data_IF_533732992623
#
_entry.id   IF_533732992623
#
_cell.length_a   1.000
_cell.length_b   1.000
_cell.length_c   1.000
_cell.angle_alpha   90.00
_cell.angle_beta   90.00
_cell.angle_gamma   90.00
#
_symmetry.space_group_name_H-M   'P 1'
#
loop_
_entity.id
_entity.type
_entity.pdbx_description
1 polymer ?
#
# COMPACT_ATOMS: atom_id res chain seq x y z
N UNK A 1 -30.26 -6.96 -5.16
CA UNK A 1 -29.36 -5.90 -5.43
C UNK A 1 -28.20 -6.58 -6.40
N UNK A 2 -28.77 -6.20 -8.01
CA UNK A 2 -27.62 -6.76 -8.50
C UNK A 2 -26.43 -6.89 -7.95
N UNK A 3 -25.61 -8.06 -7.93
CA UNK A 3 -24.12 -8.09 -7.25
C UNK A 3 -23.16 -7.44 -8.07
N UNK A 4 -22.66 -6.28 -7.52
CA UNK A 4 -21.62 -5.86 -7.92
C UNK A 4 -20.52 -6.70 -8.87
N UNK A 5 -19.92 -6.44 -10.15
CA UNK A 5 -18.91 -7.42 -10.74
C UNK A 5 -17.85 -6.20 -11.24
N UNK A 6 -16.71 -6.81 -11.59
CA UNK A 6 -15.88 -6.09 -12.61
C UNK A 6 -15.18 -7.24 -13.08
N UNK A 7 -15.39 -6.63 -14.92
CA UNK A 7 -14.15 -7.34 -15.10
C UNK A 7 -13.03 -6.71 -15.88
N UNK A 8 -12.71 -8.34 -15.99
CA UNK A 8 -10.77 -7.37 -16.27
C UNK A 8 -10.38 -8.26 -17.16
N UNK A 9 -9.87 -7.30 -18.03
CA UNK A 9 -8.64 -7.50 -18.87
C UNK A 9 -7.46 -8.26 -18.61
N UNK A 10 -7.00 -8.89 -19.88
CA UNK A 10 -5.55 -9.87 -19.12
C UNK A 10 -4.66 -8.53 -18.53
N UNK A 11 -4.32 -9.07 -17.89
CA UNK A 11 -2.97 -8.44 -16.86
C UNK A 11 -1.52 -8.53 -18.26
N UNK A 12 -1.01 -6.84 -17.45
CA UNK A 12 -0.02 -7.06 -18.32
C UNK A 12 1.27 -6.61 -17.54
N UNK A 13 2.56 -6.99 -17.77
CA UNK A 13 3.68 -6.18 -17.63
C UNK A 13 4.44 -4.91 -17.96
N UNK A 14 3.99 -3.78 -17.51
CA UNK A 14 4.62 -2.62 -17.27
C UNK A 14 5.79 -2.13 -17.01
N UNK A 15 6.46 -2.27 -17.94
CA UNK A 15 7.97 -2.07 -17.88
C UNK A 15 8.37 -0.44 -17.73
N UNK A 16 9.59 -0.39 -17.55
CA UNK A 16 10.28 1.16 -17.23
C UNK A 16 10.54 1.51 -19.03
N UNK A 17 10.17 2.98 -19.15
CA UNK A 17 10.28 3.46 -20.84
C UNK A 17 11.45 3.04 -21.45
N UNK A 18 12.49 3.41 -20.34
CA UNK A 18 13.70 3.22 -20.67
C UNK A 18 14.61 2.33 -19.84
N UNK A 19 16.01 1.43 -20.19
CA UNK A 19 16.63 0.77 -20.02
C UNK A 19 17.14 1.13 -18.34
N UNK A 20 16.94 0.03 -17.33
CA UNK A 20 17.36 0.37 -16.31
C UNK A 20 18.47 -0.11 -15.50
N UNK A 21 19.15 1.08 -14.90
CA UNK A 21 20.50 -0.03 -14.51
C UNK A 21 20.12 -1.82 -13.23
N UNK A 22 20.72 -2.82 -13.98
CA UNK A 22 21.30 -3.87 -13.33
C UNK A 22 21.64 -4.25 -12.34
N UNK A 23 20.85 -4.90 -11.35
CA UNK A 23 21.69 -4.89 -9.62
C UNK A 23 21.24 -5.45 -8.77
N UNK A 24 21.78 -5.66 -7.42
CA UNK A 24 20.90 -6.55 -6.37
C UNK A 24 20.89 -5.09 -5.51
N UNK A 25 20.03 -4.69 -4.29
CA UNK A 25 19.92 -4.04 -3.58
C UNK A 25 19.46 -4.49 -2.39
N UNK A 26 20.56 -4.51 -1.30
CA UNK A 26 19.78 -4.94 0.28
C UNK A 26 18.61 -3.85 0.47
N UNK A 27 17.86 -4.50 1.80
CA UNK A 27 16.64 -4.04 2.10
C UNK A 27 17.52 -3.61 3.26
N UNK A 28 17.07 -2.29 4.03
CA UNK A 28 17.18 -1.66 5.59
C UNK A 28 17.30 -2.39 6.70
N UNK A 29 18.20 -2.15 7.65
CA UNK A 29 17.81 -2.74 8.54
C UNK A 29 15.83 -2.95 8.81
N UNK A 30 15.65 -1.92 8.79
CA UNK A 30 14.15 -1.76 8.88
C UNK A 30 13.01 -2.54 7.91
N UNK A 31 13.24 -2.32 6.92
CA UNK A 31 13.04 -3.01 5.80
C UNK A 31 13.30 -4.43 5.40
N UNK A 32 13.68 -4.88 6.63
CA UNK A 32 14.16 -6.27 6.94
C UNK A 32 13.63 -7.16 8.01
N UNK A 33 13.04 -6.31 8.44
CA UNK A 33 11.89 -6.50 9.58
C UNK A 33 10.98 -7.72 8.90
N UNK A 34 10.61 -8.73 9.29
CA UNK A 34 9.66 -10.15 9.13
C UNK A 34 8.49 -9.49 8.83
N UNK A 35 7.96 -9.02 10.17
CA UNK A 35 6.83 -8.57 10.07
C UNK A 35 6.42 -7.17 9.11
N UNK A 36 6.92 -6.89 8.34
CA UNK A 36 7.10 -5.91 6.53
C UNK A 36 7.01 -6.31 5.56
N UNK A 37 6.73 -8.18 5.93
CA UNK A 37 7.30 -8.84 4.43
C UNK A 37 5.78 -9.57 4.02
N UNK A 38 4.57 -8.16 3.84
CA UNK A 38 3.62 -9.05 3.23
C UNK A 38 3.33 -7.72 2.32
N UNK A 39 1.84 -8.29 1.93
CA UNK A 39 1.63 -7.28 0.26
C UNK A 39 0.20 -6.32 0.92
N UNK A 40 0.93 -4.94 1.56
CA UNK A 40 -0.35 -3.51 1.42
C UNK A 40 -1.15 -3.69 0.33
N UNK A 41 -2.32 -3.06 0.60
CA UNK A 41 -3.37 -2.46 -0.83
C UNK A 41 -3.97 -1.09 -0.48
N UNK A 42 -4.16 -0.38 -1.37
CA UNK A 42 -4.20 0.81 -1.01
C UNK A 42 -5.70 1.27 -2.06
N UNK A 43 -6.35 2.02 -1.51
CA UNK A 43 -7.91 1.83 -3.17
C UNK A 43 -7.65 3.75 -3.26
N UNK A 44 -8.09 3.90 -4.54
CA UNK A 44 -8.04 5.23 -4.54
C UNK A 44 -9.11 5.86 -5.53
N UNK A 45 -9.75 6.42 -5.20
CA UNK A 45 -11.50 7.22 -5.78
C UNK A 45 -11.11 8.10 -6.23
N UNK A 46 -11.22 7.80 -7.82
CA UNK A 46 -11.09 9.32 -8.61
C UNK A 46 -12.72 9.76 -9.30
N UNK A 47 -13.60 10.47 -8.67
CA UNK A 47 -14.74 10.45 -9.35
C UNK A 47 -14.70 11.04 -11.03
N UNK A 48 -13.57 11.97 -11.34
CA UNK A 48 -13.58 12.55 -12.67
C UNK A 48 -12.47 11.55 -13.45
N UNK A 49 -12.88 11.29 -14.74
CA UNK A 49 -11.83 10.45 -15.67
C UNK A 49 -12.13 10.37 -16.41
N UNK A 50 -11.72 9.88 -17.71
CA UNK A 50 -12.05 9.34 -19.33
C UNK A 50 -11.70 8.16 -19.90
N UNK A 51 -12.56 7.32 -20.85
CA UNK A 51 -12.15 6.41 -21.14
C UNK A 51 -10.69 5.63 -21.49
N UNK A 52 -9.89 6.85 -21.46
CA UNK A 52 -8.09 6.18 -21.80
C UNK A 52 -7.36 6.27 -20.18
N UNK A 53 -8.12 6.74 -18.97
CA UNK A 53 -7.20 7.06 -17.91
C UNK A 53 -6.60 5.61 -17.53
N UNK A 54 -7.34 4.24 -17.71
CA UNK A 54 -6.27 3.64 -17.64
C UNK A 54 -4.84 3.16 -18.57
N UNK A 55 -4.93 3.57 -19.96
CA UNK A 55 -3.87 3.90 -20.80
C UNK A 55 -3.08 5.01 -20.21
N UNK A 56 -3.03 6.02 -19.75
CA UNK A 56 -2.50 7.04 -19.60
C UNK A 56 -1.85 7.00 -18.41
N UNK A 57 -2.63 6.37 -16.80
CA UNK A 57 -2.22 5.96 -15.83
C UNK A 57 -0.66 4.87 -16.79
N UNK A 58 -0.99 4.03 -17.03
CA UNK A 58 -0.05 3.08 -18.01
C UNK A 58 1.38 3.34 -18.25
N UNK A 59 1.20 4.36 -19.36
CA UNK A 59 2.15 4.99 -19.85
C UNK A 59 2.92 5.81 -18.34
N UNK A 60 2.66 6.52 -17.45
CA UNK A 60 3.30 7.02 -16.80
C UNK A 60 3.67 6.54 -16.09
N UNK A 61 2.99 5.48 -15.42
CA UNK A 61 3.49 4.49 -14.56
C UNK A 61 5.50 3.90 -15.34
N UNK A 62 4.95 3.29 -16.66
CA UNK A 62 6.57 2.93 -17.33
C UNK A 62 7.18 4.15 -17.03
N UNK A 63 7.12 5.13 -17.31
CA UNK A 63 7.99 6.04 -17.46
C UNK A 63 8.41 6.29 -15.81
N UNK A 64 7.64 6.60 -15.13
CA UNK A 64 7.77 6.85 -13.03
C UNK A 64 8.89 5.40 -12.95
N UNK A 65 8.61 4.27 -13.43
CA UNK A 65 9.53 3.06 -13.15
C UNK A 65 10.84 3.33 -12.92
N UNK A 66 11.61 4.55 -14.49
CA UNK A 66 12.86 4.57 -14.56
C UNK A 66 13.45 5.23 -13.91
N UNK A 67 13.30 6.43 -12.75
CA UNK A 67 13.63 6.63 -11.63
C UNK A 67 13.50 6.23 -10.45
N UNK A 68 12.40 5.11 -10.53
CA UNK A 68 12.01 4.04 -9.41
C UNK A 68 12.25 2.62 -10.05
N UNK A 69 13.53 2.37 -10.38
CA UNK A 69 13.91 0.95 -11.21
C UNK A 69 13.44 -0.25 -10.12
N UNK A 70 13.79 -0.23 -8.77
CA UNK A 70 13.76 -1.31 -8.00
C UNK A 70 12.46 -1.86 -7.63
N UNK A 71 11.37 -1.02 -7.70
CA UNK A 71 9.66 -1.64 -7.96
C UNK A 71 9.59 -1.90 -9.23
N UNK A 72 10.45 -2.27 -10.55
CA UNK A 72 10.51 -2.81 -11.60
C UNK A 72 10.79 -4.37 -11.27
N UNK A 73 11.86 -4.52 -10.13
CA UNK A 73 12.47 -6.06 -10.16
C UNK A 73 11.52 -6.95 -9.15
N UNK A 74 12.56 -7.26 -9.00
CA UNK A 74 12.13 -8.97 -7.88
C UNK A 74 12.27 -8.84 -6.43
N UNK A 75 11.72 -9.30 -5.56
CA UNK A 75 12.40 -9.83 -4.08
C UNK A 75 12.14 -10.77 -4.48
N UNK A 76 13.90 -11.30 -3.55
CA UNK A 76 14.37 -12.65 -3.48
C UNK A 76 15.09 -12.68 -2.51
N UNK A 77 14.83 -14.26 -2.39
CA UNK A 77 15.37 -14.47 -1.19
C UNK A 77 17.15 -14.35 -1.53
N UNK A 78 18.36 -14.62 -0.86
CA UNK A 78 19.58 -15.32 -0.85
C UNK A 78 19.54 -16.77 -0.52
N UNK A 79 19.58 -17.47 -1.99
CA UNK A 79 20.73 -18.75 -1.53
C UNK A 79 21.62 -18.72 -0.85
N UNK A 80 21.47 -19.03 0.68
CA UNK A 80 22.10 -19.07 1.61
C UNK A 80 22.79 -20.32 1.96
N UNK A 81 23.64 -21.02 1.64
CA UNK A 81 25.19 -22.58 1.55
C UNK A 81 24.97 -22.83 3.10
N UNK A 82 24.44 -21.56 4.02
CA UNK A 82 25.25 -21.95 5.38
C UNK A 82 24.28 -22.02 6.08
N UNK A 83 24.05 -22.64 7.53
CA UNK A 83 23.49 -22.86 8.56
C UNK A 83 22.93 -21.75 9.35
N UNK A 84 23.13 -20.48 8.95
CA UNK A 84 22.53 -18.94 9.38
C UNK A 84 20.70 -19.13 9.35
N UNK A 85 20.39 -19.17 10.10
CA UNK A 85 18.47 -18.88 9.82
C UNK A 85 17.93 -17.76 9.33
N UNK A 86 18.87 -16.98 9.22
CA UNK A 86 18.14 -15.76 8.28
C UNK A 86 18.33 -15.77 6.91
N UNK A 87 16.98 -16.20 6.24
CA UNK A 87 16.20 -15.95 5.20
C UNK A 87 16.26 -14.02 4.73
N UNK A 88 17.62 -13.82 4.30
CA UNK A 88 17.61 -12.47 3.83
C UNK A 88 17.37 -12.25 2.78
N UNK A 89 15.98 -11.17 2.42
CA UNK A 89 15.27 -10.30 1.19
C UNK A 89 16.34 -9.96 0.48
N UNK A 90 16.26 -9.79 -0.54
CA UNK A 90 17.22 -8.18 -1.50
C UNK A 90 15.77 -7.85 -2.40
N UNK A 91 16.19 -7.33 -3.22
CA UNK A 91 15.91 -6.55 -4.73
C UNK A 91 16.45 -6.72 -5.59
N UNK A 92 16.05 -7.43 -6.40
CA UNK A 92 17.03 -7.87 -8.42
C UNK A 92 16.41 -7.34 -9.14
N UNK A 93 17.14 -6.35 -9.40
CA UNK A 93 16.50 -4.58 -10.60
C UNK A 93 16.66 -5.86 -11.87
N UNK A 94 15.51 -6.47 -11.72
CA UNK A 94 15.27 -6.77 -13.42
C UNK A 94 14.59 -6.48 -14.77
N UNK A 95 14.17 -5.43 -13.94
CA UNK A 95 13.19 -4.07 -15.07
C UNK A 95 12.45 -4.96 -15.34
N UNK A 96 11.69 -6.37 -15.07
CA UNK A 96 10.67 -6.89 -16.09
C UNK A 96 9.60 -5.86 -15.54
N UNK A 97 9.08 -5.31 -14.59
CA UNK A 97 7.87 -4.67 -14.52
C UNK A 97 6.46 -4.78 -13.36
N UNK A 98 5.83 -4.18 -13.23
CA UNK A 98 4.60 -3.85 -12.58
C UNK A 98 3.45 -4.88 -13.08
N UNK A 99 2.73 -5.65 -12.62
CA UNK A 99 1.95 -6.16 -13.14
C UNK A 99 0.98 -5.10 -12.90
N UNK A 100 -0.03 -5.10 -14.12
CA UNK A 100 -0.89 -3.94 -14.38
C UNK A 100 -2.10 -5.06 -14.84
N UNK A 101 -3.26 -4.66 -14.60
CA UNK A 101 -4.71 -5.05 -14.62
C UNK A 101 -5.45 -3.59 -15.17
N UNK A 102 -6.10 -3.53 -16.32
CA UNK A 102 -7.19 -2.69 -16.51
C UNK A 102 -8.40 -3.60 -16.14
N UNK A 103 -9.63 -3.05 -15.99
CA UNK A 103 -10.86 -3.43 -15.31
C UNK A 103 -12.33 -2.42 -15.54
N UNK A 104 -13.05 -2.79 -15.87
CA UNK A 104 -14.88 -1.78 -15.75
C UNK A 104 -15.37 -2.27 -14.92
N UNK A 105 -16.57 -1.63 -14.76
CA UNK A 105 -18.03 -2.04 -13.76
C UNK A 105 -18.69 -1.22 -14.35
N UNK A 106 -19.98 -1.91 -14.96
CA UNK A 106 -20.93 -1.18 -15.40
C UNK A 106 -22.05 -0.17 -14.03
N UNK A 107 -21.62 -0.57 -13.00
CA UNK A 107 -22.66 0.30 -12.23
C UNK A 107 -21.57 1.81 -11.99
N UNK A 108 -22.24 2.90 -11.25
CA UNK A 108 -21.26 4.09 -11.62
C UNK A 108 -20.75 3.95 -9.32
N UNK A 109 -20.03 4.82 -9.72
CA UNK A 109 -19.44 5.15 -8.30
C UNK A 109 -20.33 5.86 -7.05
N UNK A 110 -21.42 6.30 -7.35
CA UNK A 110 -22.67 7.02 -6.81
C UNK A 110 -23.22 5.98 -5.89
N UNK A 111 -23.19 4.71 -7.50
CA UNK A 111 -24.02 3.35 -6.80
C UNK A 111 -23.96 3.06 -5.43
N UNK A 112 -22.02 3.02 -5.37
CA UNK A 112 -21.49 2.32 -4.39
C UNK A 112 -21.14 3.13 -3.57
N UNK A 113 -22.13 4.32 -2.82
CA UNK A 113 -21.66 5.62 -2.28
C UNK A 113 -19.84 5.99 -2.28
N UNK A 114 -19.12 5.56 -3.51
CA UNK A 114 -17.68 5.81 -3.60
C UNK A 114 -17.21 5.51 -2.77
N UNK A 115 -17.31 3.91 -2.21
CA UNK A 115 -16.59 3.04 -1.66
C UNK A 115 -16.79 3.69 -0.29
N UNK A 116 -17.41 4.60 0.38
CA UNK A 116 -17.97 5.14 1.55
C UNK A 116 -18.18 4.12 2.35
N UNK A 117 -17.98 3.37 3.18
CA UNK A 117 -18.40 1.90 3.66
C UNK A 117 -18.70 0.76 2.60
N UNK A 118 -18.36 0.43 1.83
CA UNK A 118 -18.64 -0.37 1.10
C UNK A 118 -18.15 -1.62 1.85
N UNK A 119 -18.92 -2.80 1.21
CA UNK A 119 -18.26 -4.22 2.41
C UNK A 119 -17.12 -4.54 1.52
N UNK A 120 -16.60 -5.58 2.17
CA UNK A 120 -14.88 -5.94 1.91
C UNK A 120 -15.56 -6.80 0.70
N UNK A 121 -16.16 -7.73 0.69
CA UNK A 121 -16.26 -8.00 -1.07
C UNK A 121 -16.39 -7.24 -2.34
N UNK A 122 -16.81 -5.98 -1.68
CA UNK A 122 -16.94 -4.77 -3.13
C UNK A 122 -15.42 -4.74 -3.18
N UNK A 123 -14.55 -4.03 -1.92
CA UNK A 123 -13.34 -3.68 -2.40
C UNK A 123 -12.32 -4.67 -2.93
N UNK A 124 -12.25 -6.04 -2.73
CA UNK A 124 -11.78 -7.38 -3.42
C UNK A 124 -11.91 -7.42 -4.25
N UNK A 125 -12.76 -7.19 -5.19
CA UNK A 125 -13.57 -7.19 -6.78
C UNK A 125 -12.41 -5.45 -7.50
N UNK A 126 -12.26 -5.31 -6.67
CA UNK A 126 -11.70 -3.56 -7.05
C UNK A 126 -9.63 -4.09 -7.11
N UNK A 127 -8.94 -4.99 -6.72
CA UNK A 127 -7.97 -5.40 -6.73
C UNK A 127 -7.69 -6.48 -7.43
N UNK A 128 -6.51 -6.20 -8.00
CA UNK A 128 -5.51 -7.18 -8.65
C UNK A 128 -6.15 -8.73 -7.98
N UNK A 129 -6.34 -9.73 -8.69
CA UNK A 129 -6.23 -11.30 -8.61
C UNK A 129 -5.14 -11.53 -8.00
N UNK A 130 -5.12 -12.42 -6.46
CA UNK A 130 -4.05 -12.67 -5.53
C UNK A 130 -3.06 -13.23 -6.73
N UNK A 131 -2.10 -13.07 -6.44
CA UNK A 131 -1.00 -13.57 -6.86
C UNK A 131 -0.96 -15.25 -6.65
N UNK A 132 -0.49 -16.24 -7.52
CA UNK A 132 -0.22 -17.83 -7.45
C UNK A 132 0.15 -17.61 -6.55
N UNK A 133 0.17 -18.65 -5.18
CA UNK A 133 0.75 -19.16 -3.84
C UNK A 133 2.29 -19.51 -4.38
N UNK A 134 1.90 -20.52 -5.48
CA UNK A 134 3.26 -21.55 -6.31
C UNK A 134 4.41 -20.34 -6.59
N UNK A 135 3.90 -18.80 -6.72
CA UNK A 135 4.53 -17.66 -7.61
C UNK A 135 5.57 -16.80 -6.28
N UNK A 136 4.98 -17.15 -5.37
CA UNK A 136 5.34 -16.55 -4.20
C UNK A 136 7.01 -16.59 -3.48
N UNK A 137 7.87 -16.49 -4.81
CA UNK A 137 9.05 -16.33 -4.27
C UNK A 137 10.00 -15.39 -5.99
N UNK A 138 8.97 -15.32 -6.98
CA UNK A 138 9.06 -14.62 -8.07
C UNK A 138 8.70 -14.10 -8.82
N UNK A 139 7.79 -13.22 -7.73
CA UNK A 139 6.37 -12.42 -8.31
C UNK A 139 6.69 -10.86 -7.85
N UNK A 140 5.98 -9.83 -8.86
CA UNK A 140 6.39 -8.32 -8.82
C UNK A 140 6.38 -7.65 -7.68
N UNK A 141 6.79 -6.34 -7.33
CA UNK A 141 7.10 -5.84 -6.43
C UNK A 141 5.69 -5.64 -5.82
N UNK A 142 5.25 -4.77 -6.84
CA UNK A 142 4.24 -4.25 -7.06
C UNK A 142 3.50 -4.38 -8.01
N UNK A 143 1.64 -4.64 -7.80
CA UNK A 143 0.48 -4.69 -8.67
C UNK A 143 -0.31 -3.49 -8.71
N UNK A 144 -1.24 -3.11 -10.03
CA UNK A 144 -1.87 -1.44 -9.82
C UNK A 144 -3.11 -2.59 -10.89
N UNK A 145 -4.35 -2.04 -10.01
CA UNK A 145 -5.30 -2.35 -10.84
C UNK A 145 -6.17 -0.67 -11.25
N UNK A 146 -6.87 -0.64 -12.59
CA UNK A 146 -7.28 0.51 -12.85
C UNK A 146 -8.94 0.00 -13.41
N UNK A 147 -9.62 0.31 -12.32
CA UNK A 147 -11.13 0.23 -12.70
C UNK A 147 -11.83 1.42 -12.82
N UNK A 148 -12.52 1.32 -14.05
CA UNK A 148 -13.48 2.54 -14.40
C UNK A 148 -14.96 2.23 -14.60
N UNK A 149 -15.54 3.15 -14.38
CA UNK A 149 -16.85 3.04 -14.01
C UNK A 149 -17.67 3.62 -14.86
N UNK A 150 -19.27 3.45 -14.98
CA UNK A 150 -19.85 4.02 -16.04
C UNK A 150 -20.08 5.43 -16.05
N UNK A 151 -20.02 5.62 -14.79
CA UNK A 151 -20.35 7.62 -14.37
C UNK A 151 -18.74 8.81 -15.31
N UNK A 152 -17.97 7.79 -15.61
CA UNK A 152 -16.60 8.17 -16.54
C UNK A 152 -15.22 8.21 -14.74
N UNK A 153 -15.87 8.16 -14.06
CA UNK A 153 -14.66 8.12 -12.59
C UNK A 153 -14.37 6.11 -13.02
N UNK A 154 -12.92 6.53 -11.64
CA UNK A 154 -12.50 5.24 -11.78
C UNK A 154 -11.77 4.65 -10.37
N UNK A 155 -11.42 3.58 -10.22
CA UNK A 155 -10.75 3.37 -8.78
C UNK A 155 -9.52 3.10 -9.26
N UNK A 156 -7.96 3.87 -8.49
CA UNK A 156 -6.91 2.57 -8.77
C UNK A 156 -6.32 1.90 -7.39
N UNK A 157 -6.38 0.54 -7.82
CA UNK A 157 -5.35 -0.26 -6.94
C UNK A 157 -4.25 -0.53 -6.58
N UNK A 158 -3.49 -0.15 -5.64
CA UNK A 158 -1.83 -0.34 -5.97
C UNK A 158 -1.85 -1.24 -4.53
N UNK A 159 -1.12 -2.47 -5.19
CA UNK A 159 -0.72 -3.53 -3.93
C UNK A 159 1.26 -3.28 -4.02
N UNK A 160 1.46 -3.69 -3.14
CA UNK A 160 3.22 -3.29 -3.04
C UNK A 160 3.44 -4.17 -1.49
N UNK A 161 4.67 -5.05 -1.54
CA UNK A 161 5.33 -5.29 -0.22
C UNK A 161 5.86 -4.16 0.36
N UNK A 162 5.59 -4.17 1.30
CA UNK A 162 6.07 -3.16 2.63
C UNK A 162 6.99 -3.54 2.91
N UNK A 163 7.75 -4.53 2.44
CA UNK A 163 9.24 -4.20 3.04
C UNK A 163 10.53 -3.60 1.92
N UNK A 164 9.17 -2.82 1.21
CA UNK A 164 10.21 -1.97 0.23
C UNK A 164 10.21 -0.59 0.40
N UNK A 165 8.63 -0.44 0.57
CA UNK A 165 8.22 1.38 1.10
C UNK A 165 7.44 1.10 2.33
N UNK A 166 7.31 2.57 3.02
CA UNK A 166 6.67 2.97 4.06
C UNK A 166 5.35 3.71 3.09
N UNK A 167 4.27 3.99 3.88
CA UNK A 167 3.18 4.88 3.33
C UNK A 167 3.72 6.36 2.49
N UNK A 168 4.69 6.98 2.80
CA UNK A 168 5.45 8.64 2.49
C UNK A 168 6.07 7.69 1.21
N UNK A 169 6.40 6.69 1.02
CA UNK A 169 7.47 5.78 -0.07
C UNK A 169 6.52 6.08 -1.30
N UNK A 170 5.47 5.01 -1.00
CA UNK A 170 4.25 4.81 -2.19
C UNK A 170 3.59 6.20 -2.85
N UNK A 171 3.46 7.11 -1.15
CA UNK A 171 2.97 8.51 -2.44
C UNK A 171 3.80 8.96 -3.15
N UNK A 172 5.00 9.32 -2.61
CA UNK A 172 5.75 9.62 -3.36
C UNK A 172 5.91 9.15 -5.11
N UNK A 173 6.34 7.76 -4.77
CA UNK A 173 6.36 7.20 -6.21
C UNK A 173 4.91 7.13 -7.26
N UNK A 174 4.00 7.08 -6.29
CA UNK A 174 2.14 7.38 -7.11
C UNK A 174 2.32 8.68 -7.86
N UNK A 175 2.69 9.72 -7.01
CA UNK A 175 2.78 10.94 -7.49
C UNK A 175 3.66 11.15 -8.75
N UNK A 176 4.65 10.46 -8.56
CA UNK A 176 5.17 10.41 -9.99
C UNK A 176 4.65 10.01 -10.86
N UNK A 177 2.98 8.84 -11.09
CA UNK A 177 2.69 8.53 -11.90
C UNK A 177 1.63 9.37 -11.88
N UNK A 178 1.63 10.80 -11.65
CA UNK A 178 0.65 12.02 -11.91
C UNK A 178 1.65 12.82 -12.46
N UNK A 179 0.53 13.79 -13.55
CA UNK A 179 1.26 14.57 -14.38
C UNK A 179 2.51 15.56 -13.50
N UNK A 180 4.03 15.26 -14.22
CA UNK A 180 5.27 15.93 -13.85
C UNK A 180 5.14 16.90 -13.12
N UNK A 181 4.35 17.94 -13.66
CA UNK A 181 4.73 19.24 -13.08
C UNK A 181 4.11 20.08 -11.48
N UNK A 182 3.05 19.49 -10.85
CA UNK A 182 2.74 19.34 -9.64
C UNK A 182 3.28 18.42 -8.80
N UNK A 183 3.85 17.40 -8.87
CA UNK A 183 4.50 16.65 -8.93
C UNK A 183 5.83 16.82 -7.54
N UNK A 184 6.65 17.00 -8.52
CA UNK A 184 8.06 17.69 -7.84
C UNK A 184 7.73 18.67 -6.90
N UNK A 185 7.16 19.58 -6.78
CA UNK A 185 6.89 20.78 -6.25
C UNK A 185 6.39 20.14 -4.24
N UNK A 186 5.10 18.79 -4.79
CA UNK A 186 4.87 18.35 -3.53
C UNK A 186 5.84 16.89 -3.21
N UNK A 187 7.08 16.54 -3.95
CA UNK A 187 8.08 16.14 -3.92
C UNK A 187 8.59 16.84 -2.36
N UNK A 188 9.39 18.05 -3.04
CA UNK A 188 10.21 18.63 -2.56
C UNK A 188 9.48 19.18 -0.96
N UNK A 189 8.60 19.02 -0.59
CA UNK A 189 7.67 19.77 0.15
C UNK A 189 7.90 18.55 1.45
N UNK A 190 7.59 17.31 0.96
CA UNK A 190 7.21 16.18 1.56
C UNK A 190 8.86 16.07 2.03
N UNK A 191 10.29 15.96 1.04
CA UNK A 191 11.23 15.78 1.79
C UNK A 191 11.79 16.75 2.93
N UNK A 192 11.70 17.87 2.38
CA UNK A 192 12.01 19.01 3.40
C UNK A 192 11.04 19.00 4.77
N UNK A 193 10.02 18.24 4.96
CA UNK A 193 9.27 17.80 6.20
C UNK A 193 9.74 16.61 6.98
N UNK A 194 10.15 15.67 6.31
CA UNK A 194 10.67 14.19 6.97
C UNK A 194 11.68 14.15 7.64
N UNK A 195 13.07 14.57 6.57
CA UNK A 195 14.33 15.16 7.17
C UNK A 195 14.32 16.41 8.35
N UNK A 196 13.69 17.19 8.34
CA UNK A 196 13.60 18.03 9.23
C UNK A 196 13.12 17.56 10.71
N UNK A 197 12.23 16.35 10.40
CA UNK A 197 11.30 15.95 11.76
C UNK A 197 12.30 14.78 12.31
N UNK A 198 12.74 14.07 11.36
CA UNK A 198 13.91 12.66 11.65
C UNK A 198 15.32 12.92 12.32
N UNK A 199 15.72 14.49 11.91
CA UNK A 199 16.59 15.15 12.37
C UNK A 199 16.22 15.51 13.65
N UNK A 200 15.23 16.12 14.03
CA UNK A 200 14.77 16.66 14.92
C UNK A 200 14.54 15.53 16.05
N UNK A 201 13.98 14.51 15.91
CA UNK A 201 13.97 13.29 16.81
C UNK A 201 15.55 12.59 16.79
N UNK A 202 15.95 12.47 15.95
CA UNK A 202 17.68 11.60 16.56
C UNK A 202 18.37 12.52 17.47
N UNK A 203 18.44 13.93 16.55
CA UNK A 203 19.65 14.68 17.47
C UNK A 203 19.20 15.63 18.32
N UNK A 204 17.54 15.55 18.83
CA UNK A 204 17.10 16.71 20.31
C UNK A 204 16.96 15.61 21.46
N UNK A 205 17.64 14.51 22.00
CA UNK A 205 17.56 14.28 23.02
C UNK A 205 18.98 14.85 23.81
N UNK A 206 19.36 15.39 24.33
CA UNK A 206 20.11 15.77 25.17
C UNK A 206 20.78 15.08 26.04
N UNK A 207 22.62 15.61 25.85
CA UNK A 207 23.64 15.09 26.77
C UNK A 207 23.26 13.84 27.82
N UNK A 208 23.19 12.99 27.40
CA UNK A 208 23.05 11.87 28.17
C UNK A 208 23.21 10.72 27.28
N UNK A 209 24.74 10.05 27.34
CA UNK A 209 25.24 9.00 26.54
C UNK A 209 24.12 7.76 26.92
N UNK A 210 24.27 7.39 25.37
CA UNK A 210 22.67 6.54 25.65
C UNK A 210 23.88 5.23 25.09
N UNK A 211 24.06 4.30 25.92
CA UNK A 211 24.32 2.77 26.09
C UNK A 211 23.50 2.57 25.18
N UNK A 212 24.01 1.64 24.09
CA UNK A 212 23.52 0.72 23.34
C UNK A 212 22.17 0.29 23.12
N UNK A 213 21.37 0.32 23.70
CA UNK A 213 19.82 -0.04 23.91
C UNK A 213 19.54 -1.23 22.85
N UNK A 214 19.68 -2.60 23.03
CA UNK A 214 19.41 -3.52 21.70
C UNK A 214 18.32 -3.24 20.71
N UNK A 215 18.21 -3.69 19.49
CA UNK A 215 17.54 -2.82 18.46
C UNK A 215 15.90 -2.65 18.84
N UNK A 216 15.40 -1.22 19.13
CA UNK A 216 14.25 -1.12 19.42
C UNK A 216 13.02 -1.64 18.48
N UNK A 217 13.29 -2.30 17.10
CA UNK A 217 12.23 -2.47 16.42
C UNK A 217 12.04 -4.10 15.94
N UNK A 218 12.12 -4.99 17.43
CA UNK A 218 11.36 -5.85 17.46
C UNK A 218 10.11 -5.86 18.22
N UNK A 219 9.21 -4.85 17.70
CA UNK A 219 8.17 -4.94 18.00
C UNK A 219 7.32 -6.41 17.39
N UNK A 220 7.42 -7.51 18.43
CA UNK A 220 6.29 -8.33 17.76
C UNK A 220 4.65 -7.67 17.75
N UNK A 221 4.51 -7.79 16.65
CA UNK A 221 3.31 -7.49 16.00
C UNK A 221 2.42 -8.88 15.99
N UNK A 222 1.86 -8.86 17.13
CA UNK A 222 0.47 -9.98 17.87
C UNK A 222 -0.83 -9.60 17.95
N UNK A 223 -1.39 -10.52 18.13
CA UNK A 223 -2.76 -10.04 18.33
C UNK A 223 -3.13 -9.37 19.85
N UNK A 224 -2.30 -8.67 20.37
CA UNK A 224 -2.17 -7.58 21.43
C UNK A 224 -1.44 -6.18 20.80
N UNK A 225 -1.11 -6.47 19.70
CA UNK A 225 -0.80 -5.05 19.01
C UNK A 225 -1.82 -4.35 18.27
N UNK A 226 -1.95 -3.26 18.91
CA UNK A 226 -2.65 -2.18 18.32
C UNK A 226 -1.75 -1.44 17.06
N UNK A 227 -1.98 -1.03 16.25
CA UNK A 227 -0.62 -0.05 14.94
C UNK A 227 -1.89 1.00 14.80
N UNK A 228 -1.70 2.12 14.91
CA UNK A 228 -2.79 3.18 15.05
C UNK A 228 -1.76 3.88 14.11
N UNK A 229 -1.98 4.23 12.91
CA UNK A 229 -1.08 5.31 11.69
C UNK A 229 -2.26 6.46 11.25
N UNK A 230 -1.54 7.16 11.63
CA UNK A 230 -2.40 8.59 10.68
C UNK A 230 -2.05 9.00 9.67
N UNK A 231 -2.55 8.97 8.64
CA UNK A 231 -2.24 8.80 6.84
C UNK A 231 -2.80 10.66 6.91
N UNK A 232 -2.91 11.55 7.33
CA UNK A 232 -2.78 12.86 6.92
C UNK A 232 -1.52 13.36 7.02
N UNK A 233 -1.37 14.10 5.64
CA UNK A 233 0.14 14.79 5.35
C UNK A 233 0.93 13.73 4.65
N UNK A 234 0.56 12.64 4.36
CA UNK A 234 1.88 11.50 3.78
C UNK A 234 1.54 12.29 1.96
N UNK A 235 0.50 12.72 1.53
CA UNK A 235 0.50 13.18 0.23
C UNK A 235 -0.19 12.44 -0.48
N UNK A 236 -1.14 11.39 -0.17
CA UNK A 236 -2.37 10.74 -0.88
C UNK A 236 -3.31 11.32 -1.91
N UNK A 237 -3.49 13.13 -0.55
CA UNK A 237 -4.73 13.54 -0.55
C UNK A 237 -4.66 14.56 -2.13
N UNK A 238 -2.84 14.45 -2.37
CA UNK A 238 -2.51 15.46 -3.40
C UNK A 238 -2.27 14.79 -5.01
N UNK A 239 -2.42 13.31 -4.79
CA UNK A 239 -2.27 12.79 -5.72
C UNK A 239 -3.35 12.97 -7.11
N UNK A 240 -2.73 13.97 -8.13
CA UNK A 240 -3.74 14.27 -9.48
C UNK A 240 -3.13 13.34 -10.59
N UNK A 241 -4.04 12.88 -11.12
CA UNK A 241 -3.48 11.99 -12.52
C UNK A 241 -4.21 12.90 -13.81
N UNK A 242 -3.87 14.13 -13.55
CA UNK A 242 -4.94 15.37 -14.26
C UNK A 242 -6.39 15.42 -14.72
N UNK A 243 -7.13 14.93 -13.39
CA UNK A 243 -8.43 15.16 -13.29
C UNK A 243 -8.84 15.58 -11.58
N UNK A 244 -8.00 15.73 -11.28
CA UNK A 244 -8.21 16.61 -9.89
C UNK A 244 -7.40 15.11 -9.11
N UNK A 245 -7.47 15.42 -7.47
CA UNK A 245 -6.95 15.06 -6.17
C UNK A 245 -8.26 13.60 -6.42
N UNK A 246 -7.99 12.47 -5.59
CA UNK A 246 -8.46 11.46 -5.01
C UNK A 246 -9.54 11.87 -4.10
N UNK A 247 -10.99 11.84 -4.39
CA UNK A 247 -12.10 12.19 -3.11
C UNK A 247 -11.64 11.86 -2.11
N UNK A 248 -10.73 10.77 -2.08
CA UNK A 248 -10.53 9.75 -0.53
C UNK A 248 -9.82 8.92 -1.06
N UNK A 249 -8.72 8.30 -0.31
CA UNK A 249 -7.80 7.14 -0.32
C UNK A 249 -8.54 6.23 1.02
N UNK A 250 -7.74 4.61 1.10
CA UNK A 250 -7.90 4.11 2.49
C UNK A 250 -6.73 2.92 1.75
N UNK A 251 -6.33 2.34 2.77
CA UNK A 251 -5.83 0.97 3.02
C UNK A 251 -6.76 -0.17 2.67
N UNK A 252 -6.62 -1.15 2.22
CA UNK A 252 -7.19 -2.57 2.55
C UNK A 252 -5.61 -4.03 2.17
N UNK A 253 -6.00 -4.02 3.71
CA UNK A 253 -5.68 -4.74 4.37
C UNK A 253 -6.75 -6.61 4.34
N UNK A 254 -6.28 -7.67 3.67
CA UNK A 254 -6.73 -8.71 3.32
C UNK A 254 -6.62 -9.80 4.43
N UNK A 255 -5.53 -9.42 5.59
CA UNK A 255 -5.23 -10.76 6.49
C UNK A 255 -5.56 -10.12 7.80
N UNK A 256 -6.33 -10.70 8.66
CA UNK A 256 -6.66 -9.71 9.79
C UNK A 256 -6.01 -10.35 11.13
N UNK A 257 -4.69 -10.39 10.84
CA UNK A 257 -3.52 -11.21 11.85
C UNK A 257 -3.51 -9.68 12.90
N UNK A 258 -3.14 -8.63 12.60
CA UNK A 258 -2.91 -7.68 13.58
C UNK A 258 -4.45 -6.02 13.14
N UNK A 259 -4.87 -6.00 14.55
CA UNK A 259 -5.52 -4.52 14.48
C UNK A 259 -5.14 -3.42 14.31
N UNK A 260 -5.54 -3.02 12.83
CA UNK A 260 -4.57 -1.99 12.31
C UNK A 260 -5.93 -0.80 12.31
N UNK A 261 -5.40 0.36 13.11
CA UNK A 261 -6.13 1.55 12.96
C UNK A 261 -5.13 2.80 12.13
N UNK A 262 -6.06 2.63 10.96
CA UNK A 262 -5.68 3.79 9.95
C UNK A 262 -6.33 5.53 10.10
N UNK A 263 -5.69 6.23 10.23
CA UNK A 263 -6.55 7.68 10.46
C UNK A 263 -6.63 8.29 9.27
N UNK A 264 -7.50 8.23 8.52
CA UNK A 264 -7.41 9.22 6.82
C UNK A 264 -8.02 10.82 7.16
N UNK A 265 -8.04 11.83 6.59
CA UNK A 265 -8.67 12.65 6.22
C UNK A 265 -10.30 12.45 5.75
N UNK A 266 -11.14 13.24 6.17
CA UNK A 266 -12.93 12.43 5.77
C UNK A 266 -12.87 13.06 4.46
N UNK A 267 -13.84 12.46 3.98
CA UNK A 267 -14.53 12.91 2.60
C UNK A 267 -15.23 14.00 2.61
N UNK A 268 -14.37 15.27 2.16
CA UNK A 268 -15.22 16.21 1.89
C UNK A 268 -16.68 16.25 1.26
N UNK A 269 -18.03 16.68 2.14
CA UNK A 269 -18.18 17.36 3.09
C UNK A 269 -18.26 16.84 4.41
N UNK A 270 -17.81 15.63 5.07
CA UNK A 270 -17.93 15.31 6.21
C UNK A 270 -17.15 15.89 6.96
N UNK A 271 -17.71 16.24 8.32
CA UNK A 271 -16.93 16.66 9.15
C UNK A 271 -16.43 15.79 10.71
N UNK A 272 -14.96 15.13 10.43
CA UNK A 272 -14.87 14.09 12.25
C UNK A 272 -13.24 13.98 11.10
N UNK A 273 -13.28 12.44 12.09
CA UNK A 273 -11.91 11.69 11.47
C UNK A 273 -12.24 10.37 11.26
N UNK A 274 -12.49 9.75 10.37
CA UNK A 274 -12.92 8.45 9.57
C UNK A 274 -11.81 7.33 10.20
N UNK A 275 -12.17 6.86 11.27
CA UNK A 275 -11.58 5.35 11.62
C UNK A 275 -11.91 4.30 11.21
N UNK A 276 -10.91 3.76 9.85
CA UNK A 276 -11.03 2.43 9.69
C UNK A 276 -10.43 1.10 10.81
N UNK A 277 -11.14 0.11 11.15
CA UNK A 277 -10.55 -0.37 12.39
C UNK A 277 -11.50 -2.34 11.57
N UNK A 278 -10.67 -3.47 12.33
CA UNK A 278 -11.44 -4.01 11.83
C UNK A 278 -12.25 -4.39 13.72
N UNK A 279 -13.64 -4.85 13.24
CA UNK A 279 -14.50 -5.14 14.48
C UNK A 279 -15.35 -6.22 14.47
N UNK A 280 -15.34 -6.66 15.74
CA UNK A 280 -16.19 -8.42 15.03
C UNK A 280 -17.77 -8.08 15.13
N UNK A 281 -18.25 -8.88 14.38
CA UNK A 281 -19.67 -8.76 14.07
C UNK A 281 -20.28 -8.86 15.86
N UNK A 282 -21.63 -8.21 15.78
CA UNK A 282 -22.88 -8.52 17.03
C UNK A 282 -22.92 -10.09 17.17
N UNK A 283 -23.20 -10.51 15.88
CA UNK A 283 -23.38 -12.44 16.22
C UNK A 283 -22.32 -13.25 16.25
N UNK A 284 -20.76 -12.46 16.52
CA UNK A 284 -19.33 -13.26 16.47
C UNK A 284 -19.20 -13.08 17.58
N UNK A 285 -19.27 -11.89 18.41
CA UNK A 285 -18.88 -11.02 20.06
C UNK A 285 -18.46 -12.02 20.75
N UNK A 286 -19.71 -12.94 21.00
CA UNK A 286 -19.95 -13.95 22.53
C UNK A 286 -18.42 -14.91 22.25
N UNK A 287 -18.75 -15.27 20.79
CA UNK A 287 -17.66 -16.34 20.61
C UNK A 287 -16.34 -15.83 20.42
N UNK A 288 -15.91 -14.46 20.31
CA UNK A 288 -14.98 -14.09 20.29
C UNK A 288 -14.30 -13.77 22.07
N UNK A 289 -15.12 -13.50 22.81
CA UNK A 289 -15.10 -13.59 24.16
C UNK A 289 -14.88 -14.63 24.72
N UNK A 290 -15.88 -15.43 24.37
CA UNK A 290 -15.41 -16.80 24.92
C UNK A 290 -14.06 -17.41 25.34
N UNK A 291 -13.84 -17.15 23.85
CA UNK A 291 -12.34 -17.86 23.33
C UNK A 291 -10.91 -16.52 24.12
N UNK A 292 -11.49 -15.65 24.64
CA UNK A 292 -10.41 -14.59 24.87
C UNK A 292 -10.34 -15.02 26.01
N UNK A 293 -11.23 -15.36 26.80
CA UNK A 293 -11.67 -15.95 28.54
C UNK A 293 -11.35 -17.17 28.74
N UNK A 294 -11.06 -17.75 27.35
CA UNK A 294 -10.07 -18.92 27.49
C UNK A 294 -9.10 -18.68 27.46
N UNK A 295 -8.33 -18.34 26.69
CA UNK A 295 -6.86 -18.11 26.39
C UNK A 295 -6.42 -17.01 27.79
N UNK A 296 -7.19 -16.15 28.15
CA UNK A 296 -6.57 -15.49 29.35
C UNK A 296 -6.39 -16.51 30.99
N UNK A 297 -7.14 -17.64 30.64
CA UNK A 297 -7.47 -18.95 31.55
C UNK A 297 -6.42 -19.96 31.42
N UNK A 298 -5.36 -19.99 30.68
CA UNK A 298 -4.26 -20.69 30.48
C UNK A 298 -2.93 -20.62 31.49
N UNK A 299 -3.11 -19.05 31.85
CA UNK A 299 -1.55 -19.28 32.95
C UNK A 299 -2.13 -19.52 34.91
N UNK A 300 -2.61 -20.74 34.83
CA UNK A 300 -3.09 -20.69 36.50
C UNK A 300 -2.91 -22.05 36.81
#
# INVERSE_FOLDING_TARGET
MDSFSVNRLPGVMVRPSEPTPPGTLNLSVIDRAIQLRFYITALFVFRDGNKKSAMIIKEALSKALVPYHPLAGRLQEKDNDDDDDDEELHISCTGEGVWFVEAYADSSLADLNYLDEAPQDTQEKLTSDPIPAETMGLNPIMLMQVTSFKCGGFVTAVTHNHCICDGTGICQFLSTVAPLAEVVKLIQEAKARLQAQYNKWMFNKGDDEVELIEEPFTAQLDYATLLVSYGENIGLDSMDYGWGPPLHGFAFLPHPIHPIGLLWPPMKPKTGIPLRTWCVEDSHLQAMKDELMNLLNFNS
#
